data_IF_689141273395
#
_entry.id   IF_689141273395
#
_cell.length_a   1.000
_cell.length_b   1.000
_cell.length_c   1.000
_cell.angle_alpha   90.00
_cell.angle_beta   90.00
_cell.angle_gamma   90.00
#
_symmetry.space_group_name_H-M   'P 1'
#
loop_
_entity.id
_entity.type
_entity.pdbx_description
1 polymer ?
#
# COMPACT_ATOMS: atom_id res chain seq x y z
N UNK A 1 51.82 -13.76 65.02
CA UNK A 1 50.29 -13.92 64.37
C UNK A 1 49.58 -12.44 65.12
N UNK A 2 49.84 -11.88 63.96
CA UNK A 2 49.05 -10.23 64.22
C UNK A 2 49.00 -9.55 63.02
N UNK A 3 48.27 -10.62 61.97
CA UNK A 3 47.75 -9.97 60.28
C UNK A 3 46.37 -10.11 60.26
N UNK A 4 45.39 -10.93 60.88
CA UNK A 4 44.40 -11.31 60.58
C UNK A 4 42.78 -10.17 60.94
N UNK A 5 43.30 -9.98 62.16
CA UNK A 5 41.94 -9.10 63.13
C UNK A 5 41.71 -7.84 62.47
N UNK A 6 42.93 -6.94 61.94
CA UNK A 6 42.57 -5.61 61.05
C UNK A 6 42.02 -5.50 60.21
N UNK A 7 42.02 -6.76 59.21
CA UNK A 7 41.31 -7.10 57.92
C UNK A 7 39.69 -7.15 58.29
N UNK A 8 39.38 -7.39 59.08
CA UNK A 8 38.40 -7.82 59.65
C UNK A 8 37.76 -6.78 60.10
N UNK A 9 38.07 -6.07 61.42
CA UNK A 9 37.25 -4.55 61.75
C UNK A 9 36.73 -3.90 60.49
N UNK A 10 37.85 -3.46 59.89
CA UNK A 10 38.03 -2.24 58.69
C UNK A 10 36.79 -2.72 57.88
N UNK A 11 36.25 -4.42 57.71
CA UNK A 11 35.58 -4.65 56.35
C UNK A 11 33.96 -4.86 57.18
N UNK A 12 33.92 -4.83 58.42
CA UNK A 12 32.46 -4.75 59.27
C UNK A 12 32.19 -3.48 59.50
N UNK A 13 33.29 -2.34 59.42
CA UNK A 13 32.43 -1.16 59.94
C UNK A 13 32.45 -0.36 58.57
N UNK A 14 33.14 -1.01 57.38
CA UNK A 14 32.85 -0.33 55.82
C UNK A 14 31.52 -0.94 55.67
N UNK A 15 31.01 -2.23 55.98
CA UNK A 15 29.42 -2.60 55.87
C UNK A 15 28.18 -2.07 56.26
N UNK A 16 28.75 -1.57 57.47
CA UNK A 16 27.39 -0.59 58.16
C UNK A 16 27.58 0.87 57.96
N UNK A 17 28.42 1.49 57.84
CA UNK A 17 28.61 2.55 56.65
C UNK A 17 28.17 2.53 55.88
N UNK A 18 28.10 1.76 54.75
CA UNK A 18 27.35 1.46 53.55
C UNK A 18 26.53 0.97 53.41
N UNK A 19 25.43 0.58 54.24
CA UNK A 19 24.39 0.25 54.58
C UNK A 19 23.33 1.15 54.98
N UNK A 20 23.96 2.31 55.95
CA UNK A 20 23.10 3.53 56.26
C UNK A 20 23.67 4.65 55.40
N UNK A 21 24.19 4.60 54.47
CA UNK A 21 24.44 5.63 53.43
C UNK A 21 23.01 5.15 52.18
N UNK A 22 22.97 3.97 51.89
CA UNK A 22 22.55 3.02 51.01
C UNK A 22 20.82 3.71 51.89
N UNK A 23 20.66 3.28 53.17
CA UNK A 23 19.33 3.56 53.53
C UNK A 23 18.74 5.26 53.92
N UNK A 24 19.84 5.67 53.87
CA UNK A 24 19.35 7.40 53.71
C UNK A 24 19.30 7.73 51.98
N UNK A 25 20.14 7.24 50.64
CA UNK A 25 19.88 7.11 49.87
C UNK A 25 17.89 6.94 49.85
N UNK A 26 18.43 5.82 49.60
CA UNK A 26 16.92 4.86 49.45
C UNK A 26 15.54 5.88 50.04
N UNK A 27 15.74 6.32 51.08
CA UNK A 27 14.47 7.68 51.96
C UNK A 27 14.05 8.53 51.17
N UNK A 28 15.50 9.16 50.58
CA UNK A 28 15.37 10.24 49.59
C UNK A 28 14.64 10.18 48.24
N UNK A 29 15.48 9.27 47.41
CA UNK A 29 15.11 8.64 46.00
C UNK A 29 14.31 7.70 45.89
N UNK A 30 14.13 6.71 46.14
CA UNK A 30 13.33 5.52 46.36
C UNK A 30 12.00 5.82 46.41
N UNK A 31 11.65 6.88 46.56
CA UNK A 31 9.60 7.46 45.65
C UNK A 31 9.98 7.97 44.37
N UNK A 32 10.94 8.34 43.83
CA UNK A 32 11.74 8.93 42.79
C UNK A 32 11.97 7.56 41.64
N UNK A 33 12.53 6.74 42.73
CA UNK A 33 13.11 5.55 41.45
C UNK A 33 11.77 4.66 41.03
N UNK A 34 10.39 4.62 41.89
CA UNK A 34 9.32 3.40 42.02
C UNK A 34 8.27 4.42 41.32
N UNK A 35 8.29 5.81 41.03
CA UNK A 35 7.91 6.10 40.45
C UNK A 35 8.02 6.17 38.96
N UNK A 36 9.45 6.28 38.63
CA UNK A 36 9.74 6.38 37.44
C UNK A 36 9.90 5.07 36.79
N UNK A 37 10.11 3.84 37.78
CA UNK A 37 9.92 2.36 36.91
C UNK A 37 8.57 2.07 36.84
N UNK A 38 7.50 2.64 38.17
CA UNK A 38 5.89 2.77 37.69
C UNK A 38 5.51 3.71 36.50
N UNK A 39 5.76 4.29 35.97
CA UNK A 39 5.65 5.19 34.65
C UNK A 39 6.36 3.97 33.78
N UNK A 40 7.43 3.53 33.72
CA UNK A 40 7.57 2.77 32.23
C UNK A 40 6.83 1.34 32.22
N UNK A 41 6.60 1.21 33.73
CA UNK A 41 5.77 -0.48 33.33
C UNK A 41 4.31 -0.13 33.03
N UNK A 42 3.68 1.32 33.29
CA UNK A 42 2.39 1.93 32.50
C UNK A 42 2.37 2.20 31.39
N UNK A 43 3.68 2.81 30.63
CA UNK A 43 4.10 2.85 29.32
C UNK A 43 3.95 1.85 28.60
N UNK A 44 4.43 1.03 29.30
CA UNK A 44 4.92 -0.65 28.10
C UNK A 44 3.81 -1.10 28.05
N UNK A 45 2.96 -0.98 29.14
CA UNK A 45 1.65 -2.18 29.27
C UNK A 45 0.17 -1.42 28.28
N UNK A 46 0.36 0.16 28.52
CA UNK A 46 -0.36 0.83 27.27
C UNK A 46 -0.04 0.61 25.89
N UNK A 47 1.41 0.76 25.49
CA UNK A 47 1.64 0.54 24.55
C UNK A 47 1.37 -1.04 24.06
N UNK A 48 1.61 -1.93 25.16
CA UNK A 48 1.23 -3.55 24.80
C UNK A 48 0.07 -3.59 24.06
N UNK A 49 -1.00 -3.16 25.29
CA UNK A 49 -2.45 -3.33 24.95
C UNK A 49 -3.13 -2.48 23.66
N UNK A 50 -2.60 -1.21 23.56
CA UNK A 50 -2.79 -0.58 21.75
C UNK A 50 -2.08 -1.42 20.84
N UNK A 51 -1.08 -2.21 20.78
CA UNK A 51 -0.41 -2.75 19.98
C UNK A 51 -1.31 -4.64 19.87
N UNK A 52 -1.78 -5.08 21.04
CA UNK A 52 -2.27 -6.14 20.55
C UNK A 52 -4.13 -6.02 19.95
N UNK A 53 -4.83 -4.71 20.61
CA UNK A 53 -5.96 -4.12 19.93
C UNK A 53 -5.67 -3.82 18.60
N UNK A 54 -4.77 -3.71 17.69
CA UNK A 54 -4.39 -3.04 16.59
C UNK A 54 -4.17 -4.03 16.05
N UNK A 55 -3.53 -5.21 16.15
CA UNK A 55 -3.19 -6.75 15.85
C UNK A 55 -4.49 -7.43 15.41
N UNK A 56 -5.23 -7.60 16.30
CA UNK A 56 -6.86 -8.18 16.62
C UNK A 56 -7.68 -7.62 15.58
N UNK A 57 -7.64 -6.16 15.55
CA UNK A 57 -8.22 -5.38 13.90
C UNK A 57 -7.78 -5.64 12.89
N UNK A 58 -6.56 -5.56 12.68
CA UNK A 58 -5.66 -6.57 11.26
C UNK A 58 -5.99 -7.18 10.78
N UNK A 59 -5.64 -8.29 11.58
CA UNK A 59 -5.68 -9.94 11.72
C UNK A 59 -7.14 -10.12 11.05
N UNK A 60 -8.26 -9.71 12.13
CA UNK A 60 -9.97 -9.44 11.31
C UNK A 60 -10.30 -9.02 10.19
N UNK A 61 -9.32 -7.69 9.73
CA UNK A 61 -9.57 -7.09 8.61
C UNK A 61 -9.09 -8.95 7.08
N UNK A 62 -7.66 -9.18 7.50
CA UNK A 62 -6.89 -9.80 6.93
C UNK A 62 -7.96 -11.01 6.55
N UNK A 63 -8.48 -11.68 7.78
CA UNK A 63 -9.37 -12.72 7.21
C UNK A 63 -10.75 -12.57 6.36
N UNK A 64 -11.03 -11.75 6.76
CA UNK A 64 -12.61 -11.03 5.81
C UNK A 64 -12.02 -10.45 3.98
N UNK A 65 -10.91 -10.29 4.31
CA UNK A 65 -10.31 -9.88 3.05
C UNK A 65 -9.85 -11.50 2.22
N UNK A 66 -9.32 -12.44 2.75
CA UNK A 66 -9.03 -13.41 2.20
C UNK A 66 -10.74 -14.24 1.62
N UNK A 67 -11.62 -14.27 2.58
CA UNK A 67 -12.65 -15.01 2.47
C UNK A 67 -13.59 -14.23 1.27
N UNK A 68 -13.65 -12.68 0.89
CA UNK A 68 -13.70 -12.11 0.02
C UNK A 68 -12.77 -12.71 -1.29
N UNK A 69 -11.73 -12.97 -1.07
CA UNK A 69 -10.86 -13.64 -2.29
C UNK A 69 -11.68 -14.94 -2.37
N UNK A 70 -11.73 -15.93 -1.79
CA UNK A 70 -12.25 -16.76 -2.02
C UNK A 70 -13.51 -16.77 -2.65
N UNK A 71 -14.58 -16.25 -2.41
CA UNK A 71 -16.47 -15.85 -2.62
C UNK A 71 -15.63 -15.70 -4.09
N UNK A 72 -14.91 -14.78 -4.50
CA UNK A 72 -14.82 -14.25 -6.13
C UNK A 72 -14.49 -15.11 -7.23
N UNK A 73 -13.15 -16.24 -6.33
CA UNK A 73 -12.52 -17.65 -7.19
C UNK A 73 -13.92 -18.55 -7.21
N UNK A 74 -14.53 -18.90 -6.18
CA UNK A 74 -16.08 -19.81 -6.25
C UNK A 74 -16.88 -19.27 -7.12
N UNK A 75 -16.87 -18.49 -8.09
CA UNK A 75 -17.91 -17.85 -9.14
C UNK A 75 -19.29 -17.29 -8.57
N UNK A 76 -18.97 -16.64 -6.84
CA UNK A 76 -19.81 -15.60 -6.59
C UNK A 76 -19.25 -14.53 -6.61
N UNK A 77 -19.40 -14.14 -7.58
CA UNK A 77 -18.75 -12.61 -8.21
C UNK A 77 -19.38 -11.15 -7.51
N UNK A 78 -21.15 -11.99 -7.47
CA UNK A 78 -21.25 -10.60 -6.30
C UNK A 78 -21.28 -10.29 -5.06
N UNK A 79 -21.38 -11.70 -4.47
CA UNK A 79 -20.89 -11.76 -2.67
C UNK A 79 -19.80 -11.00 -2.43
N UNK A 80 -18.74 -11.65 -3.65
CA UNK A 80 -17.27 -11.34 -3.50
C UNK A 80 -17.07 -9.51 -3.67
N UNK A 81 -18.14 -8.84 -4.40
CA UNK A 81 -18.28 -7.40 -4.37
C UNK A 81 -18.80 -7.32 -3.30
N UNK A 82 -20.29 -7.44 -3.10
CA UNK A 82 -20.67 -7.19 -1.69
C UNK A 82 -20.00 -7.21 -0.53
N UNK A 83 -19.03 -7.42 -0.51
CA UNK A 83 -17.64 -8.36 0.53
C UNK A 83 -16.96 -7.25 0.50
N UNK A 84 -16.28 -6.67 -0.50
CA UNK A 84 -14.95 -6.09 -0.14
C UNK A 84 -15.78 -4.44 -0.31
N UNK A 85 -16.74 -4.15 -0.85
CA UNK A 85 -17.25 -2.91 -0.51
C UNK A 85 -17.53 -2.55 1.34
N UNK A 86 -17.99 -3.87 1.41
CA UNK A 86 -18.04 -3.90 3.40
C UNK A 86 -17.28 -3.55 3.97
N UNK A 87 -15.57 -3.74 2.87
CA UNK A 87 -13.99 -3.93 3.65
C UNK A 87 -13.61 -2.19 3.28
N UNK A 88 -14.31 -1.55 2.28
CA UNK A 88 -14.05 -0.24 2.11
C UNK A 88 -14.61 0.78 2.26
N UNK A 89 -15.62 0.23 3.35
CA UNK A 89 -16.08 1.72 4.33
C UNK A 89 -15.41 1.63 5.53
N UNK A 90 -14.47 0.66 5.79
CA UNK A 90 -13.74 0.57 7.41
C UNK A 90 -12.98 1.78 6.78
N UNK A 91 -12.69 2.30 8.59
CA UNK A 91 -11.46 3.47 8.61
C UNK A 91 -10.38 3.06 8.15
N UNK A 92 -10.10 3.57 6.54
CA UNK A 92 -8.99 4.09 6.48
C UNK A 92 -7.70 3.59 6.17
N UNK A 93 -7.35 2.24 6.18
CA UNK A 93 -6.17 1.39 6.24
C UNK A 93 -5.91 0.96 4.92
N UNK A 94 -4.77 0.00 4.49
CA UNK A 94 -4.36 -0.69 3.56
C UNK A 94 -5.56 -1.66 2.93
N UNK A 95 -5.89 -2.77 3.80
CA UNK A 95 -6.80 -3.55 3.78
C UNK A 95 -7.82 -2.73 2.77
N UNK A 96 -8.44 -1.76 3.21
CA UNK A 96 -9.72 -0.95 2.70
C UNK A 96 -9.00 -0.33 1.48
N UNK A 97 -8.12 0.24 1.32
CA UNK A 97 -7.46 0.22 -0.46
C UNK A 97 -7.45 -0.57 -1.01
N UNK A 98 -6.64 -2.04 -0.97
CA UNK A 98 -6.75 -2.81 -1.71
C UNK A 98 -8.53 -3.44 -1.96
N UNK A 99 -9.14 -3.73 -0.95
CA UNK A 99 -10.96 -3.86 -1.01
C UNK A 99 -11.64 -3.15 -2.14
N UNK A 100 -11.00 -1.79 -2.19
CA UNK A 100 -11.67 -0.97 -3.61
C UNK A 100 -10.97 -1.00 -4.72
N UNK A 101 -9.91 -1.82 -4.97
CA UNK A 101 -9.25 -2.37 -6.32
C UNK A 101 -9.65 -3.58 -6.68
N UNK A 102 -9.92 -4.54 -5.47
CA UNK A 102 -10.53 -6.02 -5.85
C UNK A 102 -12.19 -5.76 -6.17
N UNK A 103 -12.52 -5.11 -5.70
CA UNK A 103 -14.28 -4.20 -6.15
C UNK A 103 -14.50 -3.95 -7.49
N UNK A 104 -13.16 -2.98 -7.60
CA UNK A 104 -13.15 -2.66 -9.07
C UNK A 104 -12.63 -3.65 -10.16
N UNK A 105 -11.90 -4.43 -9.50
CA UNK A 105 -11.44 -5.40 -10.43
C UNK A 105 -12.72 -6.45 -10.99
N UNK A 106 -13.39 -6.86 -9.80
CA UNK A 106 -14.59 -8.16 -9.69
C UNK A 106 -15.85 -7.04 -10.53
N UNK A 107 -16.31 -5.95 -10.51
CA UNK A 107 -17.00 -4.93 -11.52
C UNK A 107 -17.09 -5.17 -12.72
N UNK A 108 -15.22 -5.10 -13.25
CA UNK A 108 -14.80 -5.24 -14.23
C UNK A 108 -15.34 -6.78 -14.89
N UNK A 109 -14.87 -7.49 -14.13
CA UNK A 109 -15.12 -8.83 -14.60
C UNK A 109 -16.46 -9.70 -14.26
N UNK A 110 -17.33 -9.23 -14.27
CA UNK A 110 -18.86 -9.02 -14.06
C UNK A 110 -19.60 -8.31 -14.78
N UNK A 111 -18.92 -7.82 -15.91
CA UNK A 111 -19.19 -6.91 -17.28
C UNK A 111 -19.97 -5.58 -16.99
N UNK A 112 -19.68 -5.32 -15.42
CA UNK A 112 -20.10 -3.93 -14.68
C UNK A 112 -19.02 -2.65 -15.27
N UNK A 113 -18.74 -2.45 -16.62
CA UNK A 113 -17.35 -1.88 -17.15
C UNK A 113 -17.42 -0.04 -16.48
N UNK A 114 -18.50 0.36 -16.47
CA UNK A 114 -18.99 1.99 -16.37
C UNK A 114 -18.50 2.37 -14.58
N UNK A 115 -19.19 0.72 -14.11
CA UNK A 115 -18.98 0.91 -12.53
C UNK A 115 -17.40 0.64 -12.13
N UNK A 116 -16.74 -0.17 -12.54
CA UNK A 116 -15.47 -0.72 -12.86
C UNK A 116 -14.11 0.87 -13.05
N UNK A 117 -14.58 1.22 -14.21
CA UNK A 117 -14.42 2.39 -14.20
C UNK A 117 -14.09 3.43 -13.25
N UNK A 118 -15.08 3.67 -12.97
CA UNK A 118 -16.26 5.28 -11.56
C UNK A 118 -14.81 4.51 -10.69
N UNK A 119 -15.26 3.20 -10.01
CA UNK A 119 -14.64 2.36 -8.61
C UNK A 119 -12.86 3.24 -8.86
N UNK A 120 -11.99 2.96 -10.19
CA UNK A 120 -10.64 3.27 -10.17
C UNK A 120 -10.47 4.66 -10.36
N UNK A 121 -11.41 5.53 -11.21
CA UNK A 121 -11.64 6.95 -10.96
C UNK A 121 -11.75 7.41 -9.47
N UNK A 122 -12.00 6.89 -8.27
CA UNK A 122 -12.54 7.08 -7.24
C UNK A 122 -11.00 7.01 -6.45
N UNK A 123 -10.48 6.25 -6.87
CA UNK A 123 -8.76 5.61 -6.14
C UNK A 123 -8.28 6.69 -6.62
N UNK A 124 -8.53 6.98 -7.80
CA UNK A 124 -7.03 7.76 -8.21
C UNK A 124 -7.35 9.25 -7.94
N UNK A 125 -8.08 9.72 -7.76
CA UNK A 125 -8.32 11.18 -6.98
C UNK A 125 -8.30 11.05 -5.41
N UNK A 126 -8.12 9.75 -5.38
CA UNK A 126 -8.47 9.91 -3.48
C UNK A 126 -7.05 10.70 -2.72
N UNK A 127 -6.51 11.56 -2.66
CA UNK A 127 -5.99 12.23 -1.63
C UNK A 127 -5.42 11.78 -0.45
N UNK A 128 -6.19 10.41 -0.03
CA UNK A 128 -5.31 9.61 1.53
C UNK A 128 -5.05 8.69 0.96
N UNK A 129 -4.92 8.06 -0.35
CA UNK A 129 -4.09 6.89 -0.77
C UNK A 129 -2.80 7.34 -1.43
N UNK A 130 -1.53 6.71 -1.19
CA UNK A 130 -0.03 6.75 -1.62
C UNK A 130 -0.31 7.54 -3.32
N UNK A 131 0.66 7.72 -4.04
CA UNK A 131 0.36 8.15 -5.00
C UNK A 131 0.73 7.45 -5.96
N UNK A 132 1.53 6.00 -5.98
CA UNK A 132 2.02 4.98 -6.29
C UNK A 132 0.36 4.32 -6.74
N UNK A 133 -0.31 4.28 -5.88
CA UNK A 133 -1.50 3.44 -5.89
C UNK A 133 -2.46 4.02 -6.74
N UNK A 134 -2.79 5.87 -6.16
CA UNK A 134 -3.19 6.65 -7.09
C UNK A 134 -3.18 5.99 -8.78
N UNK A 135 -1.92 6.56 -8.96
CA UNK A 135 -1.52 6.02 -10.26
C UNK A 135 -1.42 4.86 -10.83
N UNK A 136 -1.79 3.74 -10.19
CA UNK A 136 -1.86 2.58 -10.47
C UNK A 136 -3.22 2.40 -11.09
N UNK A 137 -4.20 3.24 -10.06
CA UNK A 137 -5.32 3.25 -10.11
C UNK A 137 -6.02 4.01 -11.73
N UNK A 138 -5.62 5.16 -11.67
CA UNK A 138 -5.58 5.56 -12.83
C UNK A 138 -5.68 5.07 -14.17
N UNK A 139 -4.10 4.19 -14.57
CA UNK A 139 -3.48 3.73 -15.69
C UNK A 139 -4.82 2.25 -15.49
N UNK A 140 -5.04 1.80 -14.53
CA UNK A 140 -5.98 0.32 -14.95
C UNK A 140 -7.48 1.36 -15.41
N UNK A 141 -8.07 2.50 -14.40
CA UNK A 141 -9.30 3.08 -14.94
C UNK A 141 -9.36 3.60 -16.74
N UNK A 142 -8.40 4.28 -17.01
CA UNK A 142 -8.42 4.31 -17.92
C UNK A 142 -8.42 3.47 -19.45
N UNK A 143 -7.74 2.27 -19.00
CA UNK A 143 -8.15 0.76 -19.74
C UNK A 143 -9.27 -0.02 -19.75
N UNK A 144 -10.13 0.49 -18.59
CA UNK A 144 -11.50 0.53 -18.27
C UNK A 144 -12.47 1.01 -19.17
N UNK A 145 -12.06 2.33 -19.10
CA UNK A 145 -13.07 3.66 -19.92
C UNK A 145 -12.98 3.47 -20.97
N UNK A 146 -11.23 3.22 -21.91
CA UNK A 146 -11.20 2.70 -23.01
C UNK A 146 -11.74 1.77 -24.09
N UNK A 147 -11.97 1.05 -23.07
CA UNK A 147 -12.61 -0.21 -23.46
C UNK A 147 -14.51 -0.31 -23.09
N UNK A 148 -14.66 0.66 -23.02
CA UNK A 148 -16.53 0.78 -22.49
C UNK A 148 -16.97 1.60 -23.87
N UNK A 149 -17.57 1.02 -24.54
CA UNK A 149 -18.29 1.25 -25.85
C UNK A 149 -19.32 2.65 -25.23
N UNK A 150 -20.06 2.34 -24.40
CA UNK A 150 -21.01 2.96 -24.14
C UNK A 150 -20.93 4.47 -23.30
N UNK A 151 -19.61 5.02 -22.81
CA UNK A 151 -19.32 5.96 -21.99
C UNK A 151 -18.51 6.89 -23.22
N UNK A 152 -18.59 6.70 -24.77
CA UNK A 152 -18.05 6.93 -25.91
C UNK A 152 -16.53 8.30 -25.10
N UNK A 153 -15.56 7.49 -24.09
CA UNK A 153 -14.86 8.22 -23.49
C UNK A 153 -13.87 9.18 -24.60
N UNK A 154 -13.64 10.54 -24.04
CA UNK A 154 -12.49 10.90 -25.35
C UNK A 154 -11.43 10.70 -24.84
N UNK A 155 -11.01 10.33 -26.20
CA UNK A 155 -9.66 9.70 -26.20
C UNK A 155 -8.20 10.67 -25.82
N UNK A 156 -8.44 12.14 -26.11
CA UNK A 156 -7.67 13.08 -25.56
C UNK A 156 -7.75 13.36 -24.31
N UNK A 157 -8.69 13.57 -23.73
CA UNK A 157 -8.63 13.92 -22.39
C UNK A 157 -8.25 12.41 -21.88
N UNK A 158 -8.69 11.32 -21.51
CA UNK A 158 -7.73 10.24 -21.29
C UNK A 158 -6.21 9.94 -21.41
N UNK A 159 -5.49 10.58 -22.18
CA UNK A 159 -4.34 10.46 -23.00
C UNK A 159 -3.92 11.95 -22.38
N UNK A 160 -4.62 13.16 -22.17
CA UNK A 160 -3.94 14.11 -20.88
C UNK A 160 -3.79 13.73 -19.22
N UNK A 161 -5.22 12.79 -19.02
CA UNK A 161 -4.81 12.33 -17.76
C UNK A 161 -3.47 11.46 -17.48
N UNK A 162 -3.29 10.61 -18.33
CA UNK A 162 -2.08 9.74 -18.07
C UNK A 162 -0.92 10.31 -18.21
N UNK A 163 -0.78 11.59 -19.19
CA UNK A 163 0.10 12.44 -19.41
C UNK A 163 1.70 12.81 -18.40
N UNK A 164 1.25 12.82 -17.20
CA UNK A 164 2.45 13.09 -15.86
C UNK A 164 2.60 11.66 -15.61
N UNK A 165 1.64 10.32 -15.84
CA UNK A 165 2.56 9.16 -15.56
C UNK A 165 3.78 9.08 -16.73
N UNK A 166 3.75 9.31 -17.37
CA UNK A 166 4.58 8.90 -18.69
C UNK A 166 6.25 9.62 -18.56
N UNK A 167 6.39 10.14 -17.74
CA UNK A 167 7.46 11.18 -17.11
C UNK A 167 8.67 10.07 -16.79
N UNK A 168 9.68 10.32 -17.02
CA UNK A 168 11.40 9.53 -16.39
C UNK A 168 11.10 9.35 -15.19
N UNK A 169 11.11 8.09 -14.58
CA UNK A 169 11.29 8.20 -13.35
C UNK A 169 9.94 7.70 -12.59
N UNK A 170 8.79 7.67 -13.75
CA UNK A 170 7.30 7.27 -12.56
C UNK A 170 7.56 5.97 -13.09
N UNK A 171 7.00 4.90 -11.66
CA UNK A 171 7.12 3.08 -11.90
C UNK A 171 6.22 2.66 -13.00
N UNK A 172 5.24 3.52 -13.17
CA UNK A 172 3.69 3.00 -14.49
C UNK A 172 4.17 3.92 -15.94
N UNK A 173 5.20 4.10 -15.84
CA UNK A 173 5.63 4.95 -17.64
C UNK A 173 5.26 4.27 -18.46
N UNK A 174 6.09 3.31 -19.02
CA UNK A 174 5.90 2.72 -19.69
C UNK A 174 4.03 1.94 -20.14
N UNK A 175 3.81 1.22 -18.60
CA UNK A 175 2.32 0.97 -19.20
C UNK A 175 1.42 2.52 -19.22
N UNK A 176 1.89 3.22 -18.57
CA UNK A 176 0.63 4.35 -19.12
C UNK A 176 1.31 5.01 -20.71
N UNK A 177 2.13 5.17 -21.40
CA UNK A 177 2.86 5.15 -22.65
C UNK A 177 2.12 4.05 -23.63
N UNK A 178 2.30 3.12 -22.99
CA UNK A 178 1.58 1.72 -23.69
C UNK A 178 0.07 2.09 -23.91
N UNK A 179 -0.35 2.55 -22.89
CA UNK A 179 -2.21 2.84 -23.19
C UNK A 179 -2.09 4.14 -23.75
N UNK A 180 -1.30 5.47 -23.95
CA UNK A 180 -1.42 6.61 -24.66
C UNK A 180 -1.53 6.10 -26.19
N UNK A 181 -0.71 5.00 -26.52
CA UNK A 181 -0.45 4.09 -28.09
C UNK A 181 -1.80 3.63 -28.72
N UNK A 182 -2.61 2.96 -27.59
CA UNK A 182 -3.51 2.50 -27.58
C UNK A 182 -4.70 3.45 -28.00
N UNK A 183 -5.09 4.85 -27.37
CA UNK A 183 -5.43 5.88 -27.10
C UNK A 183 -5.54 6.96 -28.94
N UNK A 184 -4.22 6.57 -28.67
CA UNK A 184 -3.87 7.62 -30.27
C UNK A 184 -4.34 6.36 -31.40
N UNK A 185 -4.12 5.22 -30.95
CA UNK A 185 -4.50 4.44 -32.28
C UNK A 185 -6.22 4.72 -32.71
N UNK A 186 -6.87 4.28 -31.60
CA UNK A 186 -8.57 4.82 -30.96
C UNK A 186 -9.02 5.83 -31.95
N UNK A 187 -8.28 6.85 -31.58
CA UNK A 187 -8.33 8.53 -32.31
C UNK A 187 -8.06 8.34 -33.20
N UNK A 188 -7.42 7.52 -34.18
CA UNK A 188 -7.41 7.46 -35.71
C UNK A 188 -5.81 7.66 -35.82
N UNK A 189 -5.07 8.63 -35.46
CA UNK A 189 -3.41 8.79 -35.25
C UNK A 189 -2.35 7.72 -35.45
N UNK A 190 -2.28 7.08 -36.18
CA UNK A 190 -1.63 5.57 -36.08
C UNK A 190 -0.14 6.09 -36.27
N UNK A 191 0.32 7.42 -36.67
CA UNK A 191 1.37 7.77 -36.48
C UNK A 191 2.35 7.61 -35.31
N UNK A 192 1.24 8.61 -34.53
CA UNK A 192 1.75 8.98 -33.23
C UNK A 192 1.67 7.51 -32.20
N UNK A 193 0.62 6.79 -32.37
CA UNK A 193 0.88 5.06 -31.84
C UNK A 193 2.00 4.51 -32.34
N UNK A 194 2.39 4.33 -33.83
CA UNK A 194 3.59 4.00 -34.33
C UNK A 194 4.45 4.16 -33.48
N UNK A 195 4.79 5.78 -33.35
CA UNK A 195 6.25 6.58 -32.36
C UNK A 195 5.74 5.39 -31.33
N UNK A 196 5.14 5.64 -30.52
CA UNK A 196 5.22 5.28 -28.87
C UNK A 196 5.34 3.79 -29.39
N UNK A 197 4.80 3.06 -29.69
CA UNK A 197 5.31 1.24 -29.54
C UNK A 197 6.68 1.42 -30.45
N UNK A 198 7.28 2.03 -31.25
CA UNK A 198 8.51 2.01 -31.46
C UNK A 198 9.33 2.36 -30.38
N UNK A 199 8.84 2.92 -29.95
CA UNK A 199 9.91 3.34 -28.67
C UNK A 199 9.74 2.53 -27.14
N UNK A 200 8.51 2.08 -27.30
CA UNK A 200 8.35 1.36 -25.76
C UNK A 200 9.38 0.01 -26.92
N UNK A 201 8.95 -0.84 -28.13
CA UNK A 201 9.57 -2.10 -28.37
C UNK A 201 10.77 -1.76 -28.20
N UNK A 202 11.81 -0.57 -27.96
CA UNK A 202 12.82 -0.51 -28.26
C UNK A 202 13.82 0.03 -27.05
N UNK A 203 13.26 0.32 -25.99
CA UNK A 203 13.63 0.67 -24.79
C UNK A 203 13.86 -0.34 -24.14
N UNK A 204 15.26 -0.38 -23.66
CA UNK A 204 15.90 -1.79 -22.78
C UNK A 204 15.10 -1.82 -21.54
N UNK A 205 14.97 -0.96 -21.09
CA UNK A 205 14.37 -0.92 -18.94
C UNK A 205 12.40 -0.97 -19.47
N UNK A 206 12.16 -0.94 -20.27
CA UNK A 206 10.98 -1.32 -20.40
C UNK A 206 10.64 -3.19 -19.77
N UNK A 207 9.47 -3.59 -19.27
CA UNK A 207 9.12 -4.61 -18.95
C UNK A 207 8.89 -5.09 -20.06
N UNK A 208 9.29 -6.59 -20.40
CA UNK A 208 9.48 -7.94 -21.13
C UNK A 208 8.38 -7.71 -21.62
N UNK A 209 7.00 -7.83 -20.80
CA UNK A 209 5.81 -8.07 -21.45
C UNK A 209 4.83 -6.71 -21.96
N UNK A 210 5.47 -5.39 -21.88
CA UNK A 210 4.90 -4.24 -22.89
C UNK A 210 5.73 -4.08 -23.72
N UNK A 211 7.32 -4.43 -23.86
CA UNK A 211 7.99 -4.45 -24.98
C UNK A 211 7.62 -5.72 -26.01
N UNK A 212 7.04 -6.89 -25.52
CA UNK A 212 6.37 -7.95 -26.66
C UNK A 212 5.20 -7.20 -27.43
N UNK A 213 4.18 -6.81 -26.56
CA UNK A 213 2.92 -5.99 -26.93
C UNK A 213 3.13 -5.43 -27.70
N UNK A 214 3.72 -3.95 -27.46
CA UNK A 214 4.27 -3.32 -28.25
C UNK A 214 4.92 -3.57 -29.41
N UNK A 215 6.12 -4.25 -29.76
CA UNK A 215 6.13 -5.21 -31.20
C UNK A 215 4.86 -5.96 -31.69
N UNK A 216 4.11 -6.72 -31.24
CA UNK A 216 3.27 -7.46 -31.46
C UNK A 216 1.97 -6.35 -32.08
N UNK A 217 2.05 -4.83 -31.94
CA UNK A 217 1.16 -3.62 -32.56
C UNK A 217 1.84 -3.20 -33.29
N UNK A 218 3.37 -2.82 -33.40
CA UNK A 218 3.87 -2.20 -34.58
C UNK A 218 3.33 -3.52 -36.03
N UNK A 219 4.01 -5.02 -35.32
CA UNK A 219 3.55 -5.85 -36.63
C UNK A 219 2.33 -5.82 -37.32
N UNK A 220 1.18 -5.19 -36.30
CA UNK A 220 -0.19 -5.19 -36.96
C UNK A 220 -0.53 -3.85 -37.67
N UNK A 221 0.01 -3.03 -37.39
CA UNK A 221 0.24 -1.84 -38.16
C UNK A 221 1.34 -2.00 -39.58
N UNK A 222 1.84 -2.79 -39.65
CA UNK A 222 2.31 -3.44 -41.10
C UNK A 222 1.74 -4.31 -41.91
N UNK A 223 0.77 -4.96 -41.64
CA UNK A 223 0.08 -5.67 -42.24
C UNK A 223 -1.63 -5.18 -42.87
N UNK A 224 -1.55 -3.68 -42.34
CA UNK A 224 -2.69 -3.39 -43.26
C UNK A 224 -2.35 -1.77 -43.70
#
# INVERSE_FOLDING_TARGET
MAKRTEDGIFREINEELRHENYAKLWKRYGKYIFAMVLGLVVSVAGYQFWSTYDIDTRTAMGERFATALDLGEGKDTQAAIDAFAGLSAGSGGGYAMLARFQEAALLARNGRRSASAAAYRQLANDGGIDALYRDLALVIGVIHEMNNPADNADTAELSLRLAPLTADGNPWRHSAMEITALLEEQAGNRRQARELFSRLGNDATAPRGVRSRANEMLAAFGQK
#
